data_IF_836878014817
#
_entry.id   IF_836878014817
#
_cell.length_a   1.000
_cell.length_b   1.000
_cell.length_c   1.000
_cell.angle_alpha   90.00
_cell.angle_beta   90.00
_cell.angle_gamma   90.00
#
_symmetry.space_group_name_H-M   'P 1'
#
loop_
_entity.id
_entity.type
_entity.pdbx_description
1 polymer ?
#
# COMPACT_ATOMS: atom_id res chain seq x y z
N UNK A 1 -1.12 -5.08 10.27
CA UNK A 1 -1.18 -6.04 9.35
C UNK A 1 -2.24 -5.63 8.35
N UNK A 2 -2.52 -5.45 6.98
CA UNK A 2 -3.21 -5.46 6.13
C UNK A 2 -3.69 -6.44 4.80
N UNK A 3 -4.40 -6.52 4.58
CA UNK A 3 -5.09 -7.26 3.51
C UNK A 3 -5.70 -6.89 1.85
N UNK A 4 -5.33 -7.02 0.97
CA UNK A 4 -7.02 -7.26 -0.13
C UNK A 4 -6.98 -8.29 -0.94
N UNK A 5 -7.42 -7.79 -2.41
CA UNK A 5 -7.94 -9.01 -3.25
C UNK A 5 -7.65 -7.92 -4.48
N UNK A 6 -6.80 -8.66 -5.63
CA UNK A 6 -7.45 -8.16 -6.68
C UNK A 6 -8.78 -8.52 -7.48
N UNK A 7 -8.90 -8.14 -8.60
CA UNK A 7 -10.18 -7.87 -9.39
C UNK A 7 -10.45 -9.56 -9.70
N UNK A 8 -8.90 -10.70 -9.63
CA UNK A 8 -9.44 -12.07 -9.53
C UNK A 8 -9.25 -12.73 -8.37
N UNK A 9 -9.84 -12.39 -7.28
CA UNK A 9 -9.44 -12.69 -5.92
C UNK A 9 -7.94 -13.12 -5.33
N UNK A 10 -6.86 -12.61 -6.03
CA UNK A 10 -6.12 -13.00 -5.87
C UNK A 10 -5.63 -12.29 -4.21
N UNK A 11 -4.92 -12.84 -3.47
CA UNK A 11 -4.78 -12.04 -1.86
C UNK A 11 -3.14 -11.15 -1.95
N UNK A 12 -2.98 -10.15 -1.73
CA UNK A 12 -2.27 -9.49 -1.50
C UNK A 12 -2.60 -9.18 0.08
N UNK A 13 -0.81 -9.46 1.15
CA UNK A 13 -0.60 -9.34 2.42
C UNK A 13 0.35 -8.45 2.65
N UNK A 14 0.08 -7.43 3.55
CA UNK A 14 1.25 -6.37 3.92
C UNK A 14 1.19 -6.89 5.59
N UNK A 15 2.56 -6.85 6.30
CA UNK A 15 2.64 -7.20 7.54
C UNK A 15 4.26 -6.37 7.81
N UNK A 16 4.32 -6.46 8.71
CA UNK A 16 6.00 -5.98 9.51
C UNK A 16 6.10 -7.32 10.73
N UNK A 17 7.30 -7.87 10.09
CA UNK A 17 7.74 -8.28 10.98
C UNK A 17 9.83 -7.98 10.97
N UNK A 18 9.74 -8.31 12.63
CA UNK A 18 11.11 -7.63 12.83
C UNK A 18 11.54 -6.35 12.11
N UNK A 19 10.54 -5.36 12.11
CA UNK A 19 11.15 -3.87 11.69
C UNK A 19 11.20 -3.76 10.44
N UNK A 20 10.62 -5.14 9.67
CA UNK A 20 10.69 -4.97 8.25
C UNK A 20 9.51 -5.05 7.33
N UNK A 21 8.96 -4.20 6.78
CA UNK A 21 7.50 -4.68 6.11
C UNK A 21 7.57 -5.32 4.71
N UNK A 22 6.85 -6.15 4.64
CA UNK A 22 6.75 -7.34 4.02
C UNK A 22 5.56 -7.19 3.51
N UNK A 23 5.75 -7.58 1.75
CA UNK A 23 4.47 -7.78 1.01
C UNK A 23 4.17 -8.76 0.19
N UNK A 24 3.50 -9.72 0.44
CA UNK A 24 3.10 -10.98 -0.02
C UNK A 24 1.67 -10.48 -1.37
N UNK A 25 2.16 -10.63 -3.06
CA UNK A 25 1.30 -10.14 -3.85
C UNK A 25 1.75 -11.26 -5.14
N UNK A 26 1.18 -11.10 -6.09
CA UNK A 26 0.78 -11.91 -7.06
C UNK A 26 1.54 -10.87 -8.14
N UNK A 27 3.07 -11.87 -8.84
CA UNK A 27 3.81 -11.42 -9.75
C UNK A 27 3.41 -11.71 -11.04
N UNK A 28 2.64 -11.36 -12.10
CA UNK A 28 1.82 -11.91 -13.03
C UNK A 28 3.18 -11.87 -14.04
N UNK A 29 4.22 -11.35 -14.01
CA UNK A 29 5.42 -11.92 -14.77
C UNK A 29 6.19 -12.87 -14.85
N UNK A 30 6.31 -13.49 -13.51
CA UNK A 30 6.67 -14.97 -12.83
C UNK A 30 5.80 -15.13 -12.83
N UNK A 31 4.34 -15.48 -12.69
CA UNK A 31 3.31 -16.34 -12.98
C UNK A 31 2.99 -16.81 -11.58
N UNK A 32 3.66 -16.28 -10.26
CA UNK A 32 3.34 -16.94 -8.99
C UNK A 32 3.29 -15.63 -8.02
N UNK A 33 2.91 -16.11 -6.88
CA UNK A 33 3.15 -15.33 -5.55
C UNK A 33 4.60 -14.86 -4.91
N UNK A 34 5.16 -13.54 -4.81
CA UNK A 34 6.61 -13.17 -4.41
C UNK A 34 6.53 -12.65 -2.96
N UNK A 35 7.50 -12.52 -2.32
CA UNK A 35 7.46 -11.72 -0.74
C UNK A 35 8.33 -11.00 -1.17
N UNK A 36 8.15 -9.71 -1.41
CA UNK A 36 8.70 -8.23 -1.40
C UNK A 36 9.07 -7.77 -0.51
N UNK A 37 10.83 -7.49 0.42
CA UNK A 37 11.19 -7.16 1.42
C UNK A 37 11.17 -5.36 1.33
N UNK A 38 10.35 -4.79 2.74
CA UNK A 38 10.85 -3.47 2.34
C UNK A 38 11.25 -2.26 3.88
N UNK A 39 12.50 -2.26 3.72
CA UNK A 39 12.95 -2.02 5.13
C UNK A 39 12.21 -0.06 4.99
N UNK A 40 12.52 0.08 6.40
CA UNK A 40 12.73 1.63 6.91
C UNK A 40 10.58 2.07 6.76
N UNK A 41 10.06 1.00 6.64
CA UNK A 41 8.23 1.33 6.45
C UNK A 41 7.66 0.86 7.98
N UNK A 42 6.82 1.40 7.90
CA UNK A 42 6.01 1.30 8.73
C UNK A 42 4.51 1.63 8.57
N UNK A 43 3.41 0.91 9.38
CA UNK A 43 2.11 1.19 9.54
C UNK A 43 1.84 0.75 8.20
N UNK A 44 1.79 -0.25 6.93
CA UNK A 44 0.90 -0.61 5.66
C UNK A 44 -0.36 -1.17 5.95
N UNK A 45 -0.32 -0.15 4.54
CA UNK A 45 -2.09 -0.44 4.32
C UNK A 45 -2.21 -0.86 2.97
N UNK A 46 -3.53 -1.59 2.94
CA UNK A 46 -3.67 -2.22 1.26
C UNK A 46 -4.84 -2.09 1.04
N UNK A 47 -5.40 -1.08 -0.43
CA UNK A 47 -6.64 -0.92 -1.03
C UNK A 47 -6.70 -1.67 -2.60
N UNK A 48 -7.60 -1.77 -3.14
CA UNK A 48 -8.06 -1.82 -4.48
C UNK A 48 -8.45 -0.87 -4.37
N UNK A 49 -8.31 0.26 -5.57
CA UNK A 49 -8.42 1.56 -6.04
C UNK A 49 -9.93 1.41 -6.98
N UNK A 50 -10.56 0.59 -8.16
CA UNK A 50 -11.53 0.24 -8.70
C UNK A 50 -11.90 -1.18 -8.74
N UNK A 51 -13.12 -1.14 -8.22
CA UNK A 51 -13.70 -2.30 -7.78
C UNK A 51 -14.66 -2.58 -8.71
N UNK A 52 -14.83 -1.98 -9.96
CA UNK A 52 -15.92 -2.10 -10.51
C UNK A 52 -15.46 -3.08 -11.93
N UNK A 53 -16.36 -3.63 -12.20
CA UNK A 53 -16.31 -5.18 -13.24
C UNK A 53 -15.84 -4.71 -14.17
N UNK A 54 -15.62 -3.53 -15.03
CA UNK A 54 -15.55 -3.00 -16.07
C UNK A 54 -13.65 -2.54 -16.44
N UNK A 55 -13.29 -2.11 -15.01
CA UNK A 55 -12.29 -1.59 -15.16
C UNK A 55 -11.27 -2.33 -14.34
N UNK A 56 -11.27 -3.65 -14.94
CA UNK A 56 -10.29 -4.74 -14.38
C UNK A 56 -8.58 -4.78 -14.65
N UNK A 57 -8.77 -3.85 -15.90
CA UNK A 57 -7.22 -3.45 -16.34
C UNK A 57 -6.65 -2.82 -16.01
N UNK A 58 -7.29 -1.69 -14.89
CA UNK A 58 -6.64 -0.26 -14.79
C UNK A 58 -6.83 -0.42 -13.13
N UNK A 59 -7.43 -1.56 -12.57
CA UNK A 59 -7.44 -1.35 -10.91
C UNK A 59 -6.01 -2.16 -10.55
N UNK A 60 -5.85 -1.55 -9.21
CA UNK A 60 -4.44 -1.61 -8.94
C UNK A 60 -4.96 -1.91 -7.27
N UNK A 61 -4.68 -2.76 -6.55
CA UNK A 61 -4.15 -3.17 -5.25
C UNK A 61 -2.94 -1.46 -4.88
N UNK A 62 -3.64 -0.58 -4.73
CA UNK A 62 -2.59 0.10 -3.65
C UNK A 62 -1.84 -0.24 -2.19
N UNK A 63 -0.42 -0.11 -2.09
CA UNK A 63 0.20 -0.40 -1.08
C UNK A 63 0.74 1.04 -0.34
N UNK A 64 0.24 1.40 0.22
CA UNK A 64 0.35 2.94 0.89
C UNK A 64 1.29 2.38 2.49
N UNK A 65 2.02 2.86 3.25
CA UNK A 65 2.29 3.13 4.36
C UNK A 65 3.21 4.51 4.36
N UNK A 66 3.63 4.41 6.05
CA UNK A 66 4.81 5.31 6.77
C UNK A 66 6.14 5.35 6.08
N UNK A 67 7.22 5.93 5.84
CA UNK A 67 8.40 5.80 5.47
C UNK A 67 9.11 6.91 7.00
N UNK A 68 10.02 6.51 7.19
CA UNK A 68 11.23 7.60 8.06
C UNK A 68 10.24 8.26 9.27
N UNK A 69 9.30 7.63 9.53
CA UNK A 69 7.78 7.93 10.94
C UNK A 69 7.65 9.31 10.21
N UNK A 70 7.73 9.87 9.03
CA UNK A 70 7.18 11.41 8.68
C UNK A 70 6.39 11.58 7.01
N UNK A 71 6.96 10.28 6.30
CA UNK A 71 6.82 10.37 5.20
C UNK A 71 5.38 9.67 4.72
N UNK A 72 3.93 9.94 4.23
CA UNK A 72 3.24 8.68 3.74
C UNK A 72 3.28 8.45 2.41
N UNK A 73 3.73 7.71 2.14
CA UNK A 73 4.12 6.57 0.59
C UNK A 73 3.06 5.85 0.10
N UNK A 74 3.31 6.03 -1.31
CA UNK A 74 2.61 4.68 -1.80
C UNK A 74 2.95 4.00 -3.22
N UNK A 75 3.01 3.06 -3.55
CA UNK A 75 3.55 1.81 -4.42
C UNK A 75 2.15 1.44 -5.13
N UNK A 76 2.31 1.25 -6.65
CA UNK A 76 0.73 0.65 -7.41
C UNK A 76 1.63 -0.48 -7.75
N UNK A 77 0.39 -1.47 -7.78
CA UNK A 77 0.65 -3.09 -8.23
C UNK A 77 1.23 -3.15 -9.72
N UNK A 78 0.30 -2.38 -10.89
CA UNK A 78 0.75 -2.28 -11.93
C UNK A 78 2.35 -2.07 -12.22
N UNK A 79 3.02 -1.17 -11.54
CA UNK A 79 4.29 -0.92 -11.43
C UNK A 79 5.01 -2.53 -10.86
N UNK A 80 4.80 -3.52 -10.23
CA UNK A 80 5.23 -4.34 -9.38
C UNK A 80 5.44 -3.86 -8.51
N UNK A 81 5.42 -2.57 -7.13
CA UNK A 81 5.70 -2.08 -6.42
C UNK A 81 7.56 -1.54 -6.61
N UNK A 82 7.61 -1.07 -7.68
CA UNK A 82 9.16 -0.86 -7.60
C UNK A 82 9.17 0.76 -7.81
N UNK A 83 8.55 1.24 -8.11
CA UNK A 83 8.52 2.90 -7.83
C UNK A 83 7.91 3.49 -6.22
N UNK A 84 8.58 4.54 -5.70
CA UNK A 84 8.06 5.00 -4.70
C UNK A 84 6.88 5.96 -4.98
N UNK A 85 6.46 6.55 -4.59
CA UNK A 85 5.65 7.71 -4.71
C UNK A 85 4.90 8.62 -3.03
N UNK A 86 5.91 9.75 -3.02
CA UNK A 86 5.57 10.05 -1.54
C UNK A 86 4.31 11.16 -2.10
N UNK A 87 3.20 10.93 -1.25
CA UNK A 87 2.08 11.76 -0.88
C UNK A 87 2.19 13.00 -0.22
N UNK A 88 2.98 13.14 1.09
CA UNK A 88 2.76 14.08 2.31
C UNK A 88 4.75 13.90 3.23
N UNK A 89 4.69 14.79 2.99
CA UNK A 89 5.87 14.84 4.33
C UNK A 89 5.32 15.87 5.21
N UNK A 90 5.47 15.12 6.29
CA UNK A 90 4.62 15.95 7.55
C UNK A 90 5.98 16.21 8.48
N UNK A 91 6.96 17.45 8.77
CA UNK A 91 7.73 17.79 9.02
C UNK A 91 7.49 17.97 10.84
N UNK A 92 6.15 18.10 11.14
CA UNK A 92 5.91 18.14 12.67
C UNK A 92 6.43 16.91 13.30
N UNK A 93 6.23 15.52 12.66
CA UNK A 93 6.24 14.34 13.24
C UNK A 93 8.04 13.91 13.17
N UNK A 94 7.73 13.14 14.19
CA UNK A 94 8.77 12.32 14.60
C UNK A 94 9.19 11.11 14.47
N UNK A 95 10.18 10.43 15.31
CA UNK A 95 10.26 8.91 15.67
C UNK A 95 9.63 8.94 16.84
N UNK A 96 9.34 9.74 17.91
CA UNK A 96 7.96 9.64 19.08
C UNK A 96 6.83 10.18 19.05
N UNK A 97 6.73 10.76 18.07
CA UNK A 97 5.25 10.98 17.66
C UNK A 97 5.16 10.43 15.72
N UNK A 98 5.04 9.28 15.22
CA UNK A 98 5.11 9.01 14.00
C UNK A 98 4.33 9.65 13.51
N UNK A 99 4.10 9.73 11.99
CA UNK A 99 2.52 9.75 11.08
C UNK A 99 2.14 8.49 11.29
N UNK A 100 0.65 8.43 11.27
CA UNK A 100 0.36 6.55 11.61
C UNK A 100 -1.37 6.95 10.03
N UNK A 101 -0.83 5.74 9.33
CA UNK A 101 -2.01 5.48 8.59
C UNK A 101 -3.40 4.64 8.77
N UNK A 102 -4.22 5.77 9.08
CA UNK A 102 -5.23 4.77 9.83
C UNK A 102 -5.86 3.99 8.77
N UNK A 103 -6.28 4.40 7.57
CA UNK A 103 -7.14 3.99 6.42
C UNK A 103 -6.69 4.46 4.96
N UNK A 104 -6.87 3.67 4.13
CA UNK A 104 -6.75 3.82 3.01
C UNK A 104 -8.42 3.25 1.96
N UNK A 105 -8.36 4.13 0.64
CA UNK A 105 -9.67 3.02 0.13
C UNK A 105 -10.50 4.35 -1.00
N UNK A 106 -10.98 3.51 -1.47
CA UNK A 106 -12.46 4.44 -2.30
C UNK A 106 -13.40 5.41 -1.56
N UNK A 107 -13.40 6.39 -1.68
CA UNK A 107 -14.44 6.99 -1.22
C UNK A 107 -15.78 6.97 -2.57
N UNK A 108 -17.16 7.91 -1.36
CA UNK A 108 -18.41 7.49 -2.46
C UNK A 108 -18.54 8.87 -3.91
N UNK A 109 -17.39 9.66 -3.99
CA UNK A 109 -16.84 10.54 -5.04
C UNK A 109 -16.03 9.98 -5.77
N UNK A 110 -15.55 8.69 -5.59
CA UNK A 110 -14.58 7.53 -6.81
C UNK A 110 -13.17 8.48 -6.47
N UNK A 111 -12.63 9.00 -5.51
CA UNK A 111 -11.47 9.34 -5.29
C UNK A 111 -11.19 8.68 -4.45
N UNK A 112 -9.68 8.17 -4.75
CA UNK A 112 -9.24 7.45 -3.50
C UNK A 112 -8.32 8.38 -2.38
N UNK A 113 -8.49 7.63 -1.34
CA UNK A 113 -8.19 8.48 0.12
C UNK A 113 -7.58 8.10 1.22
N UNK A 114 -6.50 8.60 1.89
CA UNK A 114 -6.06 8.12 2.65
C UNK A 114 -6.07 8.85 4.51
N UNK A 115 -6.36 8.69 5.18
CA UNK A 115 -6.56 8.86 6.77
C UNK A 115 -4.98 9.00 7.74
N UNK A 116 -4.96 9.86 8.12
CA UNK A 116 -3.57 10.20 9.15
C UNK A 116 -4.27 10.48 10.19
N UNK A 117 -3.41 10.79 10.85
CA UNK A 117 -3.42 11.24 12.60
C UNK A 117 -2.77 12.63 12.83
#
# INVERSE_FOLDING_TARGET
>A
MSFSFDQNMRPTIAYVENGVAKLYWYDASAAKNVLTLYPNITNPRLSLDDKRKFNIGNSDIIFAYVADYNRLCYRLQRERYSAEYVLLTDTTKSDKDPLELFNIGMSTANRFLFETN
#
